data_IF_862328877757
#
_entry.id   IF_862328877757
#
_cell.length_a   1.000
_cell.length_b   1.000
_cell.length_c   1.000
_cell.angle_alpha   90.00
_cell.angle_beta   90.00
_cell.angle_gamma   90.00
#
_symmetry.space_group_name_H-M   'P 1'
#
loop_
_entity.id
_entity.type
_entity.pdbx_description
1 polymer ?
#
# COMPACT_ATOMS: atom_id res chain seq x y z
N UNK A 1 17.10 28.92 27.72
CA UNK A 1 18.52 27.78 28.31
C UNK A 1 18.07 26.41 27.44
N UNK A 2 18.96 26.56 26.00
CA UNK A 2 19.26 25.42 25.52
C UNK A 2 19.90 24.66 25.86
N UNK A 3 18.28 23.49 25.63
CA UNK A 3 19.25 21.98 26.28
C UNK A 3 20.07 21.46 24.78
N UNK A 4 21.80 21.23 25.07
CA UNK A 4 22.56 21.02 23.99
C UNK A 4 22.35 19.07 24.25
N UNK A 5 21.63 18.61 23.08
CA UNK A 5 21.35 17.15 22.86
C UNK A 5 22.95 16.70 23.22
N UNK A 6 22.59 15.10 23.93
CA UNK A 6 23.61 15.00 23.81
C UNK A 6 24.03 13.89 22.59
N UNK A 7 25.70 14.30 23.07
CA UNK A 7 26.79 13.98 22.11
C UNK A 7 26.86 12.29 22.38
N UNK A 8 26.28 11.50 21.42
CA UNK A 8 26.87 10.20 21.70
C UNK A 8 27.86 9.87 21.36
N UNK A 9 28.70 10.25 21.59
CA UNK A 9 30.64 9.76 21.46
C UNK A 9 30.51 8.35 22.06
N UNK A 10 30.27 7.50 20.59
CA UNK A 10 30.58 5.64 21.34
C UNK A 10 31.83 5.59 20.74
N UNK A 11 32.96 5.97 20.78
CA UNK A 11 34.09 6.11 20.58
C UNK A 11 35.22 6.78 21.82
N UNK A 12 36.48 6.72 22.55
CA UNK A 12 37.17 6.64 22.89
C UNK A 12 38.19 7.40 21.99
N UNK A 13 38.08 8.45 21.17
CA UNK A 13 39.08 9.16 19.99
C UNK A 13 38.95 10.19 20.49
N UNK A 14 40.35 10.34 21.05
CA UNK A 14 40.84 11.67 21.91
C UNK A 14 41.07 12.42 21.19
N UNK A 15 41.19 14.39 20.99
CA UNK A 15 40.82 15.27 20.19
C UNK A 15 41.95 15.40 18.96
N UNK A 16 42.97 14.99 19.32
CA UNK A 16 44.67 15.73 18.79
C UNK A 16 45.25 15.34 18.01
N UNK A 17 45.07 14.73 16.71
CA UNK A 17 44.96 14.69 15.13
C UNK A 17 44.59 14.12 14.17
N UNK A 18 43.42 14.35 14.04
CA UNK A 18 42.27 13.81 13.04
C UNK A 18 40.92 14.31 12.39
N UNK A 19 41.31 15.90 12.86
CA UNK A 19 40.36 16.99 12.25
C UNK A 19 39.98 16.56 10.91
N UNK A 20 40.77 16.68 10.12
CA UNK A 20 40.47 16.79 8.65
C UNK A 20 40.06 15.69 7.82
N UNK A 21 39.62 14.14 8.99
CA UNK A 21 39.02 12.91 8.47
C UNK A 21 37.62 13.02 9.06
N UNK A 22 37.10 13.76 10.16
CA UNK A 22 35.99 13.27 10.42
C UNK A 22 34.69 14.72 9.78
N UNK A 23 33.66 13.70 10.20
CA UNK A 23 32.64 14.06 9.71
C UNK A 23 31.28 14.45 10.52
N UNK A 24 30.99 15.34 11.22
CA UNK A 24 29.62 15.25 12.05
C UNK A 24 28.30 15.44 11.42
N UNK A 25 27.45 14.30 12.20
CA UNK A 25 26.30 13.98 11.14
C UNK A 25 25.23 14.62 12.58
N UNK A 26 24.09 15.44 12.15
CA UNK A 26 23.29 15.53 12.79
C UNK A 26 21.80 15.06 11.90
N UNK A 27 21.35 14.42 12.73
CA UNK A 27 20.55 13.17 12.50
C UNK A 27 19.43 13.04 13.14
N UNK A 28 18.13 13.15 12.50
CA UNK A 28 16.44 13.17 12.96
C UNK A 28 15.83 14.95 12.99
N UNK A 29 15.05 14.78 13.16
CA UNK A 29 13.91 16.35 13.18
C UNK A 29 14.79 17.34 14.06
N UNK A 30 14.29 18.47 13.47
CA UNK A 30 15.07 19.61 14.12
C UNK A 30 14.27 19.02 15.57
N UNK A 31 15.38 19.84 16.79
CA UNK A 31 14.96 20.21 18.36
C UNK A 31 14.77 18.26 18.83
N UNK A 32 14.83 17.44 17.94
CA UNK A 32 14.98 15.71 18.30
C UNK A 32 16.07 15.14 17.36
N UNK A 33 17.49 15.71 17.22
CA UNK A 33 18.75 14.81 16.68
C UNK A 33 19.29 14.66 17.34
N UNK A 34 20.19 13.42 16.77
CA UNK A 34 20.93 12.80 17.01
C UNK A 34 22.23 13.36 16.82
N UNK A 35 23.78 13.48 16.98
CA UNK A 35 25.14 14.08 16.80
C UNK A 35 25.99 12.45 16.52
N UNK A 36 25.99 12.62 15.42
CA UNK A 36 27.16 11.39 15.09
C UNK A 36 28.59 12.10 14.63
N UNK A 37 29.54 11.90 15.04
CA UNK A 37 31.18 11.81 14.50
C UNK A 37 31.34 10.28 13.49
N UNK A 38 31.70 10.43 12.61
CA UNK A 38 32.23 9.21 11.66
C UNK A 38 32.99 9.97 11.05
N UNK A 39 34.44 9.13 10.51
CA UNK A 39 35.27 8.88 9.31
C UNK A 39 34.92 8.78 8.41
N UNK A 40 35.49 10.18 7.44
CA UNK A 40 34.97 10.54 6.31
C UNK A 40 34.91 9.20 5.22
N UNK A 41 35.76 8.51 4.79
CA UNK A 41 36.53 7.17 4.42
C UNK A 41 35.22 6.36 4.98
N UNK A 42 34.89 5.79 6.02
CA UNK A 42 33.58 5.25 6.18
C UNK A 42 32.22 5.14 5.96
N UNK A 43 32.05 6.42 5.40
CA UNK A 43 30.98 7.01 4.49
C UNK A 43 30.89 7.13 3.27
N UNK A 44 32.15 7.03 2.83
CA UNK A 44 32.76 7.05 1.53
C UNK A 44 32.41 5.54 0.24
N UNK A 45 33.12 4.54 1.61
CA UNK A 45 33.69 3.49 1.01
C UNK A 45 32.21 2.37 1.06
N UNK A 46 31.14 2.50 1.54
CA UNK A 46 29.83 1.83 1.69
C UNK A 46 28.74 2.69 1.25
N UNK A 47 28.58 3.80 1.05
CA UNK A 47 28.00 4.47 0.18
C UNK A 47 28.25 5.48 -0.90
N UNK A 48 27.54 5.31 -2.12
CA UNK A 48 27.68 6.06 -2.96
C UNK A 48 27.37 7.62 -2.99
N UNK A 49 26.73 7.74 -2.37
CA UNK A 49 25.21 9.11 -2.33
C UNK A 49 26.32 9.62 -1.04
N UNK A 50 26.43 9.37 -0.03
CA UNK A 50 27.69 9.61 0.88
C UNK A 50 29.25 10.18 0.15
N UNK A 51 30.05 9.40 -0.80
CA UNK A 51 30.98 9.56 -1.15
C UNK A 51 30.94 11.17 -2.39
N UNK A 52 29.51 10.78 -2.91
CA UNK A 52 29.13 11.81 -3.75
C UNK A 52 28.84 13.25 -2.95
N UNK A 53 28.49 13.31 -1.94
CA UNK A 53 27.90 14.40 -0.62
C UNK A 53 29.50 14.92 -0.45
N UNK A 54 30.13 13.96 0.30
CA UNK A 54 32.02 13.99 0.53
C UNK A 54 33.03 14.84 -0.05
N UNK A 55 32.90 13.97 -1.29
CA UNK A 55 34.14 14.21 -2.00
C UNK A 55 33.43 14.69 -3.61
N UNK A 56 32.63 14.84 -4.24
CA UNK A 56 31.64 15.26 -5.31
C UNK A 56 32.04 17.42 -5.42
N UNK A 57 32.08 17.14 -6.81
CA UNK A 57 31.97 18.77 -6.87
C UNK A 57 30.87 19.69 -6.68
N UNK A 58 29.75 19.51 -5.17
CA UNK A 58 29.22 20.25 -4.71
C UNK A 58 29.64 19.98 -3.03
N UNK A 59 30.47 19.04 -3.31
CA UNK A 59 30.58 19.08 -1.42
C UNK A 59 31.70 20.23 -0.79
N UNK A 60 31.01 20.75 0.28
CA UNK A 60 30.98 21.95 1.46
C UNK A 60 32.56 22.02 1.35
N UNK A 61 33.22 22.95 0.90
CA UNK A 61 34.74 22.65 1.38
C UNK A 61 34.80 22.46 3.05
N UNK A 62 36.19 22.00 2.76
CA UNK A 62 36.70 21.23 4.03
C UNK A 62 37.81 22.58 5.09
N UNK A 63 37.17 22.72 5.57
CA UNK A 63 38.00 24.00 6.62
C UNK A 63 38.80 23.29 7.73
N UNK A 64 39.78 23.93 8.01
CA UNK A 64 41.03 23.24 8.55
C UNK A 64 40.74 23.25 10.25
N UNK A 65 39.86 23.83 10.09
CA UNK A 65 39.76 24.49 12.01
C UNK A 65 38.22 23.75 12.43
N UNK A 66 37.41 23.49 11.64
CA UNK A 66 36.17 22.51 12.35
C UNK A 66 36.04 21.26 11.24
N UNK A 67 35.18 19.70 11.89
CA UNK A 67 35.09 19.14 11.08
C UNK A 67 33.46 20.23 10.27
N UNK A 68 33.40 19.14 9.21
CA UNK A 68 32.45 19.32 8.27
C UNK A 68 30.80 18.98 9.14
N UNK A 69 29.51 19.77 9.11
CA UNK A 69 28.63 19.27 9.90
C UNK A 69 27.31 18.86 8.41
N UNK A 70 26.81 17.55 8.55
CA UNK A 70 25.72 17.50 7.62
C UNK A 70 25.14 17.01 8.32
N UNK A 71 23.85 17.57 7.95
CA UNK A 71 22.24 17.60 8.87
C UNK A 71 21.41 16.36 7.58
N UNK A 72 21.12 15.79 8.69
CA UNK A 72 20.48 14.47 7.83
C UNK A 72 18.96 14.25 8.65
N UNK A 73 17.96 15.59 8.14
CA UNK A 73 16.92 15.72 8.81
C UNK A 73 15.67 14.75 9.11
N UNK A 74 15.82 13.94 7.50
CA UNK A 74 14.72 13.38 7.23
C UNK A 74 14.75 11.69 7.20
N UNK A 75 15.86 11.14 8.12
CA UNK A 75 15.89 9.57 8.83
C UNK A 75 15.51 9.88 10.20
N UNK A 76 15.00 9.05 10.28
CA UNK A 76 14.93 8.51 11.80
C UNK A 76 16.44 8.03 12.19
N UNK A 77 16.38 8.50 13.09
CA UNK A 77 17.75 8.68 14.40
C UNK A 77 17.79 7.63 14.45
N UNK A 78 16.99 6.43 15.38
CA UNK A 78 17.13 4.97 15.50
C UNK A 78 17.65 4.02 14.39
N UNK A 79 16.68 4.51 12.83
CA UNK A 79 17.13 3.71 11.54
C UNK A 79 18.86 4.20 11.55
N UNK A 80 19.27 4.97 11.72
CA UNK A 80 20.75 5.67 11.21
C UNK A 80 21.52 4.73 12.09
N UNK A 81 21.26 4.77 13.63
CA UNK A 81 22.39 4.05 14.79
C UNK A 81 22.28 2.46 13.75
N UNK A 82 21.75 1.73 13.51
CA UNK A 82 21.70 0.30 12.14
C UNK A 82 22.44 0.58 11.18
N UNK A 83 22.37 1.73 10.64
CA UNK A 83 23.19 2.10 9.01
C UNK A 83 24.59 2.50 9.60
N UNK A 84 24.72 2.94 10.81
CA UNK A 84 26.51 3.33 11.29
C UNK A 84 26.90 1.99 11.81
N UNK A 85 26.24 0.92 12.37
CA UNK A 85 26.80 -0.24 12.16
C UNK A 85 27.25 -1.27 11.18
N UNK A 86 26.13 -0.49 10.09
CA UNK A 86 26.39 -1.70 8.76
C UNK A 86 27.87 -0.94 8.49
N UNK A 87 28.13 0.16 8.63
CA UNK A 87 29.39 1.19 7.68
C UNK A 87 30.62 0.59 8.39
N UNK A 88 30.31 -0.54 9.77
CA UNK A 88 31.22 -0.47 10.88
C UNK A 88 31.80 -1.99 11.05
N UNK A 89 31.15 -2.65 9.52
CA UNK A 89 30.88 -4.05 9.98
C UNK A 89 30.65 -4.51 11.64
N UNK A 90 29.90 -4.01 11.53
CA UNK A 90 29.10 -4.73 13.14
C UNK A 90 28.16 -4.83 12.58
N UNK A 91 27.69 -6.60 13.80
CA UNK A 91 26.27 -6.95 13.22
C UNK A 91 24.77 -6.00 13.38
N UNK A 92 24.22 -6.42 12.52
CA UNK A 92 23.19 -5.06 12.65
C UNK A 92 21.92 -6.01 13.37
N UNK A 93 21.41 -6.03 14.36
CA UNK A 93 20.28 -6.88 15.10
C UNK A 93 19.12 -5.51 15.09
N UNK A 94 17.85 -5.89 14.36
CA UNK A 94 16.59 -4.81 14.67
C UNK A 94 15.75 -5.93 15.38
N UNK A 95 15.49 -4.72 16.42
CA UNK A 95 14.51 -5.74 17.55
C UNK A 95 13.38 -5.55 17.04
N UNK A 96 12.81 -4.04 16.16
CA UNK A 96 10.92 -4.49 16.14
C UNK A 96 11.14 -3.79 14.52
N UNK A 97 9.45 -3.99 13.78
CA UNK A 97 9.65 -3.74 12.39
C UNK A 97 9.68 -2.46 11.81
N UNK A 98 9.00 -1.46 12.89
CA UNK A 98 8.94 0.31 12.36
C UNK A 98 10.73 0.60 12.21
N UNK A 99 11.81 -0.17 13.14
CA UNK A 99 12.96 0.28 12.71
C UNK A 99 13.43 -0.06 11.65
N UNK A 100 13.29 -1.49 11.88
CA UNK A 100 13.78 -2.22 10.38
C UNK A 100 13.16 -1.60 9.03
N UNK A 101 11.94 -1.00 8.94
CA UNK A 101 11.56 -0.52 7.94
C UNK A 101 11.72 1.25 7.46
N UNK A 102 12.15 1.86 8.52
CA UNK A 102 12.60 2.54 8.33
C UNK A 102 14.34 2.80 8.12
N UNK A 103 14.98 2.06 8.74
CA UNK A 103 16.17 1.67 7.83
C UNK A 103 16.60 0.92 6.69
N UNK A 104 15.15 0.23 6.24
CA UNK A 104 15.23 -0.11 4.64
C UNK A 104 14.91 1.45 4.18
N UNK A 105 14.22 2.53 4.53
CA UNK A 105 14.43 3.45 4.09
C UNK A 105 15.60 4.46 3.77
N UNK A 106 16.36 4.32 4.83
CA UNK A 106 17.74 5.14 4.99
C UNK A 106 18.57 4.46 3.75
N UNK A 107 18.55 2.72 3.59
CA UNK A 107 19.14 1.76 2.77
C UNK A 107 19.14 2.56 1.42
N UNK A 108 17.66 2.56 0.85
CA UNK A 108 17.18 2.72 0.08
C UNK A 108 18.03 4.18 -0.59
N UNK A 109 17.50 5.39 -0.03
CA UNK A 109 18.23 6.45 0.06
C UNK A 109 19.77 7.00 0.25
N UNK A 110 20.40 6.00 0.69
CA UNK A 110 21.71 6.31 0.84
C UNK A 110 22.76 4.88 0.10
N UNK A 111 21.62 4.26 -1.26
CA UNK A 111 22.10 3.11 -1.79
C UNK A 111 23.02 2.09 -0.72
N UNK A 112 22.55 1.67 -0.46
CA UNK A 112 23.31 0.48 0.40
C UNK A 112 22.36 -0.74 0.51
N UNK A 113 23.16 -1.68 -0.37
CA UNK A 113 22.17 -2.85 -0.87
C UNK A 113 22.03 -4.37 0.78
N UNK A 114 23.22 -4.31 1.13
CA UNK A 114 23.72 -4.88 1.93
C UNK A 114 22.95 -5.01 3.10
N UNK A 115 22.24 -3.38 3.70
CA UNK A 115 21.78 -3.06 4.31
C UNK A 115 20.21 -2.98 4.26
N UNK A 116 19.56 -2.72 2.93
CA UNK A 116 18.54 -3.09 2.49
C UNK A 116 18.23 -4.69 2.20
N UNK A 117 19.00 -5.29 2.25
CA UNK A 117 18.99 -7.21 2.11
C UNK A 117 18.57 -7.82 3.54
N UNK A 118 19.57 -7.03 4.52
CA UNK A 118 19.42 -7.55 5.67
C UNK A 118 18.22 -6.73 6.88
N UNK A 119 17.86 -5.57 6.78
CA UNK A 119 16.31 -5.25 6.54
C UNK A 119 14.77 -5.84 6.49
N UNK A 120 15.27 -6.31 4.82
CA UNK A 120 14.07 -6.92 4.46
C UNK A 120 14.08 -7.89 4.91
N UNK A 121 15.41 -8.96 5.02
CA UNK A 121 15.41 -10.55 5.77
C UNK A 121 14.56 -10.14 7.40
N UNK A 122 14.46 -9.04 8.20
CA UNK A 122 14.18 -9.08 9.13
C UNK A 122 12.75 -8.89 9.10
N UNK A 123 12.46 -7.62 8.08
CA UNK A 123 11.02 -7.62 7.87
C UNK A 123 9.98 -8.75 6.63
N UNK A 124 10.53 -9.86 6.45
CA UNK A 124 10.05 -10.86 5.78
C UNK A 124 9.82 -12.01 7.18
N UNK A 125 10.73 -11.61 7.96
CA UNK A 125 10.44 -12.90 9.18
C UNK A 125 9.41 -12.56 10.12
N UNK A 126 9.24 -11.56 10.27
CA UNK A 126 8.61 -10.73 11.46
C UNK A 126 6.87 -10.33 10.74
N UNK A 127 6.39 -10.63 9.47
CA UNK A 127 5.56 -10.43 7.95
C UNK A 127 4.08 -11.02 8.77
N UNK A 128 3.42 -10.34 8.85
CA UNK A 128 1.81 -11.01 9.62
C UNK A 128 0.57 -10.26 9.26
N UNK A 129 -0.61 -10.71 9.10
CA UNK A 129 -1.80 -10.09 8.90
C UNK A 129 -1.55 -8.63 9.70
N UNK A 130 -0.85 -8.19 11.12
CA UNK A 130 -0.97 -6.78 11.87
C UNK A 130 -0.31 -6.30 11.60
N UNK A 131 1.23 -6.80 11.03
CA UNK A 131 2.64 -5.81 10.03
C UNK A 131 2.20 -5.64 9.14
N UNK A 132 1.43 -6.27 8.11
CA UNK A 132 1.80 -6.31 6.89
C UNK A 132 1.55 -4.72 6.36
N UNK A 133 0.35 -3.73 6.91
CA UNK A 133 0.20 -2.55 6.55
C UNK A 133 1.60 -1.46 6.34
N UNK A 134 2.38 -1.99 8.31
CA UNK A 134 3.36 -1.10 8.62
C UNK A 134 4.52 -1.20 7.40
N UNK A 135 4.79 -2.36 6.87
CA UNK A 135 5.59 -3.01 6.09
C UNK A 135 5.61 -2.49 4.85
N UNK A 136 3.76 -2.68 4.36
CA UNK A 136 3.47 -2.25 2.70
C UNK A 136 3.85 -0.58 2.67
N UNK A 137 3.44 -0.04 3.14
CA UNK A 137 3.27 1.41 3.24
C UNK A 137 4.59 2.28 2.71
N UNK A 138 4.28 2.77 1.26
CA UNK A 138 5.83 3.75 0.49
C UNK A 138 6.46 2.54 -0.24
N UNK A 139 6.41 0.91 0.28
CA UNK A 139 7.15 0.06 -0.11
C UNK A 139 7.45 0.10 -2.14
N UNK A 140 6.04 0.28 -2.28
CA UNK A 140 5.56 0.62 -3.86
C UNK A 140 6.75 1.59 -4.68
N UNK A 141 6.87 2.53 -4.43
CA UNK A 141 7.99 3.12 -4.46
C UNK A 141 9.52 3.01 -5.07
N UNK A 142 9.75 2.50 -4.07
CA UNK A 142 11.16 1.65 -4.36
C UNK A 142 11.10 0.44 -5.31
N UNK A 143 9.96 -0.36 -5.56
CA UNK A 143 9.76 -1.16 -6.96
C UNK A 143 8.99 -0.78 -8.08
N UNK A 144 9.15 0.56 -8.33
CA UNK A 144 8.80 1.19 -9.63
C UNK A 144 10.04 1.44 -10.35
N UNK A 145 11.37 1.82 -9.48
CA UNK A 145 12.26 2.34 -10.26
C UNK A 145 12.88 1.03 -11.17
N UNK A 146 12.67 -0.06 -11.37
CA UNK A 146 12.50 -1.04 -12.05
C UNK A 146 11.91 -0.89 -13.46
N UNK A 147 10.43 -0.79 -13.05
CA UNK A 147 9.48 -0.47 -14.44
C UNK A 147 9.91 0.75 -15.32
N UNK A 148 10.39 1.89 -14.59
CA UNK A 148 10.94 3.06 -15.70
C UNK A 148 12.07 2.88 -16.05
N UNK A 149 13.04 2.18 -15.58
CA UNK A 149 14.14 1.66 -16.25
C UNK A 149 14.31 0.31 -17.62
N UNK A 150 12.99 -0.17 -17.56
CA UNK A 150 12.59 -1.58 -18.37
C UNK A 150 12.02 -0.84 -19.43
N UNK A 151 11.22 0.74 -19.76
CA UNK A 151 10.64 0.79 -20.47
C UNK A 151 11.46 1.73 -21.35
N UNK A 152 12.92 2.12 -21.21
CA UNK A 152 13.63 3.19 -22.06
C UNK A 152 14.61 1.93 -22.55
N UNK A 153 14.72 1.00 -22.30
CA UNK A 153 15.81 -0.50 -23.21
C UNK A 153 15.66 -0.89 -24.41
N UNK A 154 13.82 -0.84 -24.89
CA UNK A 154 12.72 -2.00 -25.80
C UNK A 154 13.23 -0.86 -27.29
N UNK A 155 13.72 0.31 -27.45
CA UNK A 155 14.04 0.83 -28.47
C UNK A 155 14.74 0.94 -29.52
N UNK A 156 16.31 -0.05 -29.07
CA UNK A 156 16.95 -0.28 -29.49
C UNK A 156 17.78 -1.45 -29.60
N UNK A 157 17.43 -2.40 -29.63
CA UNK A 157 18.00 -4.26 -29.86
C UNK A 157 17.82 -5.04 -31.03
N UNK A 158 18.37 -4.44 -32.32
CA UNK A 158 18.72 -5.68 -33.17
C UNK A 158 19.44 -6.84 -32.89
N UNK A 159 18.74 -7.99 -33.28
CA UNK A 159 18.79 -9.27 -33.26
C UNK A 159 20.72 -9.79 -33.10
N UNK A 160 21.24 -10.23 -31.99
CA UNK A 160 22.24 -11.27 -32.61
C UNK A 160 23.61 -11.12 -32.06
N UNK A 161 22.61 -11.96 -31.00
CA UNK A 161 24.28 -12.93 -29.62
C UNK A 161 23.83 -13.46 -28.97
N UNK A 162 23.86 -14.94 -28.53
CA UNK A 162 24.16 -14.87 -27.22
C UNK A 162 25.46 -15.24 -26.43
N UNK A 163 25.74 -14.27 -25.52
CA UNK A 163 26.30 -13.76 -25.20
C UNK A 163 25.80 -13.51 -23.15
N UNK A 164 25.75 -14.49 -22.48
CA UNK A 164 25.38 -14.53 -20.91
C UNK A 164 26.72 -13.33 -20.68
N UNK A 165 25.99 -11.76 -20.05
CA UNK A 165 26.69 -11.06 -19.11
C UNK A 165 25.46 -10.25 -18.80
N UNK A 166 24.86 -10.98 -17.43
CA UNK A 166 23.86 -9.68 -16.70
C UNK A 166 24.65 -8.64 -16.48
N UNK A 167 24.78 -7.17 -17.58
CA UNK A 167 24.99 -6.03 -16.31
C UNK A 167 25.28 -6.18 -14.80
N UNK A 168 26.61 -5.35 -13.90
CA UNK A 168 26.40 -5.70 -12.74
C UNK A 168 25.05 -4.54 -12.14
N UNK A 169 24.65 -5.51 -11.62
CA UNK A 169 22.96 -4.80 -10.91
C UNK A 169 23.78 -3.56 -9.83
N UNK A 170 23.22 -2.45 -11.00
CA UNK A 170 23.65 -0.98 -9.98
C UNK A 170 22.61 -1.32 -8.44
N UNK A 171 23.46 -0.74 -7.35
CA UNK A 171 22.54 -0.90 -6.08
C UNK A 171 21.55 -0.51 -6.10
N UNK A 172 21.38 0.75 -7.05
CA UNK A 172 19.53 0.63 -6.62
C UNK A 172 18.80 -0.29 -7.29
N UNK A 173 18.98 -0.84 -8.65
CA UNK A 173 18.67 -2.19 -8.94
C UNK A 173 18.30 -3.12 -8.08
N UNK A 174 19.74 -3.30 -7.29
CA UNK A 174 19.38 -4.60 -6.33
C UNK A 174 18.53 -4.25 -4.68
N UNK A 175 18.67 -3.01 -4.60
CA UNK A 175 17.23 -2.65 -3.81
C UNK A 175 16.10 -2.54 -4.20
N UNK A 176 15.54 -2.18 -5.42
CA UNK A 176 14.25 -2.20 -6.03
C UNK A 176 13.88 -4.06 -5.83
N UNK A 177 14.58 -4.88 -6.77
CA UNK A 177 14.89 -6.46 -6.57
C UNK A 177 14.54 -6.49 -5.35
N UNK A 178 15.21 -6.52 -4.35
CA UNK A 178 14.61 -7.09 -2.75
C UNK A 178 13.03 -6.62 -2.15
N UNK A 179 13.19 -5.30 -2.56
CA UNK A 179 11.93 -4.64 -2.18
C UNK A 179 10.58 -5.33 -3.04
N UNK A 180 10.80 -5.31 -3.96
CA UNK A 180 10.08 -5.75 -5.07
C UNK A 180 9.22 -7.49 -4.18
N UNK A 181 10.27 -8.21 -4.27
CA UNK A 181 9.92 -9.57 -3.40
C UNK A 181 9.23 -9.54 -1.79
N UNK A 182 10.16 -8.48 -1.13
CA UNK A 182 8.83 -8.45 0.10
C UNK A 182 7.78 -7.14 -0.24
N UNK A 183 7.38 -6.54 -1.02
CA UNK A 183 6.12 -6.15 -1.77
C UNK A 183 5.15 -7.33 -1.74
N UNK A 184 5.21 -8.11 -3.13
CA UNK A 184 4.77 -9.55 -3.17
C UNK A 184 4.47 -10.41 -2.21
N UNK A 185 5.19 -10.64 -1.50
CA UNK A 185 4.89 -11.12 0.20
C UNK A 185 3.87 -10.23 0.76
N UNK A 186 4.00 -9.16 1.16
CA UNK A 186 2.96 -8.43 1.72
C UNK A 186 1.76 -8.14 0.80
N UNK A 187 1.71 -8.50 -0.20
CA UNK A 187 0.35 -8.50 -0.86
C UNK A 187 -0.30 -9.82 -1.32
N UNK A 188 0.53 -10.89 -0.64
CA UNK A 188 0.23 -12.32 -0.32
C UNK A 188 -0.40 -12.53 0.90
N UNK A 189 -0.37 -11.52 1.90
CA UNK A 189 -0.13 -11.74 2.92
C UNK A 189 -1.85 -10.74 3.08
N UNK A 190 -1.89 -10.21 2.51
CA UNK A 190 -3.10 -9.23 2.40
C UNK A 190 -4.26 -9.57 1.90
N UNK A 191 -3.69 -10.27 0.50
CA UNK A 191 -4.45 -10.97 0.01
C UNK A 191 -5.50 -12.01 0.65
N UNK A 192 -5.02 -13.16 1.11
CA UNK A 192 -4.80 -14.12 2.18
C UNK A 192 -5.78 -13.37 3.56
N UNK A 193 -5.45 -12.82 3.98
CA UNK A 193 -5.67 -12.36 5.14
C UNK A 193 -7.32 -10.58 5.27
N UNK A 194 -7.78 -10.39 4.14
CA UNK A 194 -7.91 -9.03 4.22
C UNK A 194 -9.29 -8.74 5.58
N UNK A 195 -10.09 -9.04 5.57
CA UNK A 195 -10.50 -8.61 6.50
C UNK A 195 -10.01 -8.13 8.57
N UNK A 196 -8.78 -8.71 8.27
CA UNK A 196 -8.08 -8.62 9.41
C UNK A 196 -7.41 -7.34 8.72
N UNK A 197 -6.76 -7.52 7.77
CA UNK A 197 -5.83 -6.25 7.33
C UNK A 197 -6.48 -5.22 7.48
N UNK A 198 -7.71 -4.85 6.15
CA UNK A 198 -8.68 -4.07 6.05
C UNK A 198 -9.27 -3.45 7.41
N UNK A 199 -9.08 -3.99 7.73
CA UNK A 199 -9.95 -3.49 9.53
C UNK A 199 -9.08 -2.76 10.70
N UNK A 200 -7.43 -2.19 9.83
CA UNK A 200 -6.59 -1.91 11.55
C UNK A 200 -6.72 -0.83 10.79
N UNK A 201 -7.02 0.23 11.71
CA UNK A 201 -6.47 1.99 11.47
C UNK A 201 -5.62 2.26 10.62
N UNK A 202 -4.62 1.36 10.62
CA UNK A 202 -3.19 1.98 10.05
C UNK A 202 -3.92 1.94 8.33
N UNK A 203 -5.03 1.16 7.83
CA UNK A 203 -5.58 1.23 6.79
C UNK A 203 -5.82 2.58 6.12
N UNK A 204 -5.87 3.41 7.23
CA UNK A 204 -6.41 4.79 7.13
C UNK A 204 -5.45 5.75 7.12
N UNK A 205 -4.32 5.30 7.13
CA UNK A 205 -3.17 6.31 7.21
C UNK A 205 -2.48 5.97 5.39
N UNK A 206 -2.98 4.86 4.67
CA UNK A 206 -2.58 5.04 3.43
C UNK A 206 -2.43 5.80 2.21
N UNK A 207 -1.76 5.89 1.63
CA UNK A 207 -1.67 7.00 0.53
C UNK A 207 -2.99 6.20 -0.57
N UNK A 208 -3.41 7.44 -1.51
CA UNK A 208 -5.19 7.53 -2.26
C UNK A 208 -4.23 6.08 -3.28
N UNK A 209 -2.75 6.20 -3.37
CA UNK A 209 -2.51 5.01 -4.88
C UNK A 209 -2.62 3.89 -4.28
N UNK A 210 -1.92 3.99 -2.70
CA UNK A 210 -1.76 2.39 -2.10
C UNK A 210 -3.13 1.85 -1.81
N UNK A 211 -4.09 2.51 -1.47
CA UNK A 211 -6.04 1.94 -1.05
C UNK A 211 -6.49 1.78 -2.78
N UNK A 212 -5.89 2.63 -3.68
CA UNK A 212 -6.76 2.26 -5.26
C UNK A 212 -5.72 0.61 -5.53
N UNK A 213 -4.78 0.39 -5.03
CA UNK A 213 -3.83 -0.68 -5.56
C UNK A 213 -4.76 -1.69 -5.09
N UNK A 214 -4.45 -1.80 -3.48
CA UNK A 214 -5.39 -3.13 -2.70
C UNK A 214 -7.05 -2.96 -3.25
N UNK A 215 -7.65 -1.74 -3.39
CA UNK A 215 -9.14 -1.86 -4.01
C UNK A 215 -9.50 -2.71 -5.46
N UNK A 216 -8.24 -2.86 -6.23
CA UNK A 216 -8.81 -3.29 -7.45
C UNK A 216 -7.99 -4.43 -7.57
N UNK A 217 -7.64 -4.96 -6.26
CA UNK A 217 -7.10 -6.59 -6.76
C UNK A 217 -8.06 -7.36 -6.72
N UNK A 218 -7.75 -8.34 -7.60
CA UNK A 218 -9.01 -9.73 -8.10
C UNK A 218 -8.50 -10.64 -7.34
N UNK A 219 -7.34 -10.89 -6.03
CA UNK A 219 -6.79 -12.15 -5.50
C UNK A 219 -7.33 -11.56 -4.15
N UNK A 220 -7.86 -10.39 -3.91
CA UNK A 220 -9.02 -10.77 -2.14
C UNK A 220 -9.58 -11.36 -1.95
N UNK A 221 -9.25 -12.43 -0.94
CA UNK A 221 -10.03 -13.19 -0.80
C UNK A 221 -10.75 -12.73 0.37
N UNK A 222 -11.94 -11.79 -0.01
CA UNK A 222 -13.10 -11.35 0.72
C UNK A 222 -14.28 -12.27 0.79
N UNK A 223 -14.71 -12.44 2.28
CA UNK A 223 -15.90 -13.42 2.39
C UNK A 223 -17.50 -12.08 2.36
N UNK A 224 -17.21 -11.21 2.04
CA UNK A 224 -17.89 -10.20 1.70
C UNK A 224 -17.43 -9.07 1.07
N UNK A 225 -17.98 -8.56 -0.13
CA UNK A 225 -17.24 -7.00 -0.55
C UNK A 225 -17.81 -6.00 0.54
N UNK A 226 -18.59 -6.05 1.41
CA UNK A 226 -18.49 -5.06 2.57
C UNK A 226 -17.87 -4.67 3.56
N UNK A 227 -16.76 -5.96 3.43
CA UNK A 227 -15.10 -5.56 4.26
C UNK A 227 -14.54 -4.34 3.52
N UNK A 228 -14.33 -4.70 2.25
CA UNK A 228 -14.19 -3.40 1.53
C UNK A 228 -14.17 -2.14 1.20
N UNK A 229 -15.93 -2.48 1.33
CA UNK A 229 -16.54 -0.86 1.78
C UNK A 229 -16.09 -0.14 2.51
N UNK A 230 -16.71 -0.73 3.65
CA UNK A 230 -16.37 -0.64 4.95
C UNK A 230 -15.15 0.25 5.45
N UNK A 231 -14.10 -0.88 4.99
CA UNK A 231 -12.35 -0.05 5.05
C UNK A 231 -12.36 1.28 4.30
N UNK A 232 -12.82 1.38 3.01
CA UNK A 232 -12.67 2.46 2.32
C UNK A 232 -13.38 3.84 2.69
N UNK A 233 -15.07 3.92 3.30
CA UNK A 233 -15.53 4.62 4.24
C UNK A 233 -14.97 4.96 5.43
N UNK A 234 -14.54 4.50 6.10
CA UNK A 234 -13.24 4.99 6.95
C UNK A 234 -12.18 5.35 6.68
N UNK A 235 -11.34 5.05 5.22
CA UNK A 235 -10.30 5.84 4.86
C UNK A 235 -11.05 7.11 4.36
N UNK A 236 -11.79 7.11 3.25
CA UNK A 236 -12.61 8.66 2.77
C UNK A 236 -12.64 9.85 4.32
N UNK A 237 -13.25 9.15 5.36
CA UNK A 237 -13.64 9.83 6.83
C UNK A 237 -12.11 10.15 7.19
N UNK A 238 -11.40 9.46 7.04
CA UNK A 238 -9.43 9.89 7.56
C UNK A 238 -9.23 11.18 6.57
N UNK A 239 -9.42 11.03 5.64
CA UNK A 239 -9.04 11.59 4.32
C UNK A 239 -9.67 13.19 4.48
N UNK A 240 -10.70 13.40 4.44
CA UNK A 240 -11.36 14.26 4.92
C UNK A 240 -11.24 14.95 5.67
N UNK A 241 -10.67 13.83 6.92
CA UNK A 241 -9.95 15.08 7.74
C UNK A 241 -9.00 15.76 7.85
N UNK A 242 -7.76 14.73 7.46
CA UNK A 242 -6.71 14.83 6.63
C UNK A 242 -6.68 16.16 5.93
N UNK A 243 -7.66 16.63 4.66
CA UNK A 243 -8.14 17.56 3.73
C UNK A 243 -8.48 18.94 4.98
N UNK A 244 -8.76 18.95 6.03
CA UNK A 244 -9.74 19.76 6.79
C UNK A 244 -11.27 20.01 6.33
N UNK A 245 -11.79 19.28 5.45
CA UNK A 245 -13.27 18.78 5.19
C UNK A 245 -13.85 18.52 5.89
N UNK A 246 -14.69 18.91 6.25
CA UNK A 246 -16.36 17.38 6.97
C UNK A 246 -16.50 16.52 6.22
N UNK A 247 -16.42 15.10 6.62
CA UNK A 247 -16.91 14.22 6.08
C UNK A 247 -18.25 13.84 5.78
N UNK A 248 -18.98 14.34 5.13
CA UNK A 248 -20.10 14.30 4.39
C UNK A 248 -20.11 13.69 3.23
N UNK A 249 -21.03 12.97 2.92
CA UNK A 249 -21.24 11.62 1.65
C UNK A 249 -20.44 12.41 0.77
N UNK A 250 -20.72 13.47 0.09
CA UNK A 250 -20.33 14.29 -1.11
C UNK A 250 -18.79 14.09 -1.25
N UNK A 251 -18.02 14.62 0.26
CA UNK A 251 -16.95 15.01 0.06
C UNK A 251 -16.03 13.24 0.33
N UNK A 252 -16.67 11.81 1.29
CA UNK A 252 -16.07 11.34 1.19
C UNK A 252 -16.56 11.07 -0.65
N UNK A 253 -17.21 10.87 -1.15
CA UNK A 253 -17.38 10.71 -2.82
C UNK A 253 -15.86 11.10 -3.50
N UNK A 254 -15.66 12.37 -3.39
CA UNK A 254 -14.56 13.49 -4.45
C UNK A 254 -13.53 12.51 -3.57
N UNK A 255 -13.01 12.40 -2.55
CA UNK A 255 -11.66 12.23 -1.59
C UNK A 255 -11.21 10.13 -2.39
N UNK A 256 -12.62 9.65 -2.79
CA UNK A 256 -12.54 8.22 -3.65
C UNK A 256 -12.37 8.12 -4.50
N UNK A 257 -12.62 9.28 -5.29
CA UNK A 257 -12.67 9.17 -6.51
C UNK A 257 -14.05 7.76 -7.23
N UNK A 258 -14.30 8.02 -8.26
CA UNK A 258 -15.09 6.73 -9.26
C UNK A 258 -14.90 5.69 -9.13
N UNK A 259 -13.39 6.04 -9.81
CA UNK A 259 -12.58 4.45 -9.56
C UNK A 259 -12.19 4.01 -8.75
N UNK A 260 -11.88 4.22 -7.29
CA UNK A 260 -11.65 3.54 -6.29
C UNK A 260 -13.44 3.22 -5.52
N UNK A 261 -14.82 4.31 -5.89
CA UNK A 261 -15.47 3.55 -5.18
C UNK A 261 -15.99 2.80 -5.92
N UNK A 262 -16.31 2.29 -7.69
CA UNK A 262 -16.44 1.51 -8.41
C UNK A 262 -15.53 0.37 -8.65
N UNK A 263 -14.34 0.35 -7.72
CA UNK A 263 -13.57 -0.69 -7.55
C UNK A 263 -14.40 -1.70 -6.35
N UNK A 264 -15.58 -1.98 -5.41
CA UNK A 264 -16.15 -2.40 -5.16
C UNK A 264 -17.67 -2.95 -5.87
N UNK A 265 -17.38 -4.06 -6.15
CA UNK A 265 -18.34 -5.22 -6.40
C UNK A 265 -19.47 -5.73 -5.65
N UNK A 266 -20.34 -4.58 -5.86
CA UNK A 266 -21.81 -4.31 -5.40
C UNK A 266 -22.79 -5.03 -5.96
N UNK A 267 -22.73 -5.66 -6.78
CA UNK A 267 -23.65 -6.51 -7.33
C UNK A 267 -23.15 -8.29 -6.54
N UNK A 268 -22.13 -8.46 -5.98
CA UNK A 268 -22.12 -9.52 -5.29
C UNK A 268 -22.39 -9.89 -4.16
N UNK A 269 -22.82 -8.57 -3.82
CA UNK A 269 -23.32 -8.27 -2.63
C UNK A 269 -25.19 -8.90 -2.21
N UNK A 270 -25.33 -9.01 -1.07
CA UNK A 270 -26.94 -9.52 -0.83
C UNK A 270 -27.40 -8.37 -0.57
N UNK A 271 -28.79 -8.12 -0.70
CA UNK A 271 -29.63 -6.94 -0.74
C UNK A 271 -29.55 -6.48 1.05
N UNK A 272 -29.68 -6.81 1.71
CA UNK A 272 -29.62 -6.80 3.57
C UNK A 272 -27.83 -5.70 3.14
N UNK A 273 -26.87 -6.58 3.14
CA UNK A 273 -25.49 -6.38 2.90
C UNK A 273 -25.20 -4.96 2.12
N UNK A 274 -25.59 -4.43 1.07
CA UNK A 274 -25.71 -3.34 0.33
C UNK A 274 -26.88 -2.13 0.78
N UNK A 275 -27.47 -2.41 1.25
CA UNK A 275 -28.81 -1.32 2.04
C UNK A 275 -28.49 -0.99 3.60
N UNK A 276 -27.94 -2.13 4.41
CA UNK A 276 -27.03 -1.22 5.78
C UNK A 276 -25.64 -0.81 5.14
N UNK A 277 -24.83 -1.16 4.62
CA UNK A 277 -24.03 -0.41 3.98
C UNK A 277 -23.50 0.78 3.40
N UNK A 278 -23.44 0.32 1.77
CA UNK A 278 -23.32 0.96 1.21
C UNK A 278 -24.15 2.28 0.88
N UNK A 279 -25.54 1.82 0.70
CA UNK A 279 -26.64 2.64 0.61
C UNK A 279 -27.00 3.20 1.50
N UNK A 280 -26.83 3.07 2.91
CA UNK A 280 -27.12 4.02 4.09
C UNK A 280 -25.67 4.96 3.66
N UNK A 281 -24.72 4.83 4.14
CA UNK A 281 -23.30 5.90 3.74
C UNK A 281 -24.00 6.76 3.25
N UNK A 282 -24.43 6.88 2.16
CA UNK A 282 -24.62 8.19 1.43
C UNK A 282 -23.84 8.61 0.33
N UNK A 283 -22.88 7.53 0.12
CA UNK A 283 -21.60 7.74 -0.68
C UNK A 283 -22.05 7.78 -2.02
N UNK A 284 -23.22 6.59 -2.30
CA UNK A 284 -23.12 6.65 -3.99
C UNK A 284 -24.68 7.48 -3.64
N UNK A 285 -24.69 8.07 -5.80
CA UNK A 285 -26.41 8.67 -5.39
C UNK A 285 -27.91 7.48 -5.77
N UNK A 286 -28.67 8.29 -5.47
CA UNK A 286 -30.13 7.39 -5.13
C UNK A 286 -30.21 6.84 -6.81
N UNK A 287 -29.83 7.38 -7.53
CA UNK A 287 -30.05 6.74 -9.02
C UNK A 287 -29.21 5.78 -9.17
N UNK A 288 -27.58 5.63 -8.01
CA UNK A 288 -26.50 4.88 -8.48
C UNK A 288 -27.40 3.31 -7.86
N UNK A 289 -27.61 3.64 -6.31
CA UNK A 289 -28.36 2.64 -5.74
C UNK A 289 -29.78 2.08 -6.23
N UNK A 290 -30.28 2.77 -6.82
CA UNK A 290 -32.23 2.44 -7.74
C UNK A 290 -30.89 1.05 -8.27
N UNK A 291 -29.91 1.74 -9.02
CA UNK A 291 -29.85 0.73 -10.42
C UNK A 291 -29.09 -0.68 -10.29
N UNK A 292 -28.30 -0.45 -8.79
CA UNK A 292 -27.19 -1.67 -8.35
C UNK A 292 -28.47 -2.71 -8.01
N UNK A 293 -29.53 -2.11 -6.51
CA UNK A 293 -31.06 -2.65 -6.11
C UNK A 293 -31.39 -3.26 -7.16
N UNK A 294 -31.55 -2.55 -8.29
CA UNK A 294 -32.41 -3.75 -9.70
C UNK A 294 -31.46 -4.59 -10.57
N UNK A 295 -30.64 -4.51 -10.24
CA UNK A 295 -29.49 -5.54 -10.86
C UNK A 295 -29.32 -6.63 -10.02
N UNK A 296 -28.77 -6.21 -8.26
CA UNK A 296 -29.46 -7.84 -7.21
C UNK A 296 -30.64 -8.43 -7.81
N UNK A 297 -31.71 -7.12 -7.39
CA UNK A 297 -32.89 -8.63 -7.66
C UNK A 297 -33.53 -8.96 -8.86
N UNK A 298 -32.21 -8.84 -9.68
CA UNK A 298 -32.58 -9.55 -10.99
C UNK A 298 -33.87 -9.37 -11.81
N UNK A 299 -34.04 -7.43 -12.03
CA UNK A 299 -34.96 -6.87 -12.76
C UNK A 299 -34.34 -6.85 -14.02
N UNK A 300 -35.01 -7.18 -15.07
CA UNK A 300 -34.46 -6.53 -16.53
C UNK A 300 -34.46 -5.29 -16.74
N UNK A 301 -33.29 -4.82 -17.30
CA UNK A 301 -32.97 -3.08 -17.94
C UNK A 301 -34.69 -2.94 -18.96
N UNK A 302 -35.21 -2.13 -18.37
CA UNK A 302 -36.72 -1.73 -19.06
C UNK A 302 -35.83 -0.42 -20.51
N UNK A 303 -35.41 -1.72 -21.39
CA UNK A 303 -35.15 -1.43 -22.69
C UNK A 303 -36.68 -0.32 -23.55
N UNK A 304 -36.42 0.74 -23.03
CA UNK A 304 -37.81 1.82 -23.63
C UNK A 304 -37.98 3.09 -23.22
N UNK A 305 -36.70 4.21 -23.00
CA UNK A 305 -37.67 5.31 -23.02
C UNK A 305 -36.62 6.26 -23.42
N UNK A 306 -36.51 6.76 -25.11
CA UNK A 306 -36.00 7.87 -25.65
C UNK A 306 -36.45 9.09 -24.03
N UNK A 307 -35.72 9.22 -23.23
CA UNK A 307 -35.44 11.19 -22.88
C UNK A 307 -34.48 11.40 -22.68
N UNK A 308 -34.09 12.28 -23.60
CA UNK A 308 -33.22 13.56 -23.47
C UNK A 308 -33.26 14.18 -22.11
N UNK A 309 -32.02 13.89 -21.50
CA UNK A 309 -31.12 14.49 -20.74
C UNK A 309 -31.43 14.49 -19.57
N UNK A 310 -30.36 13.58 -18.96
CA UNK A 310 -29.59 13.54 -17.95
C UNK A 310 -28.40 13.08 -17.92
N UNK A 311 -27.19 13.73 -17.56
CA UNK A 311 -25.69 13.48 -17.84
C UNK A 311 -25.02 12.46 -16.70
N UNK A 312 -25.39 11.99 -16.22
CA UNK A 312 -24.87 10.99 -15.28
C UNK A 312 -25.27 9.77 -14.91
N UNK A 313 -25.26 9.11 -16.44
CA UNK A 313 -25.32 7.46 -16.06
C UNK A 313 -24.36 6.95 -16.01
N UNK A 314 -24.53 6.09 -14.63
CA UNK A 314 -23.23 4.90 -14.55
C UNK A 314 -23.44 4.40 -16.02
N UNK A 315 -22.11 4.10 -16.07
CA UNK A 315 -21.53 3.34 -17.81
C UNK A 315 -21.76 1.81 -17.01
N UNK A 316 -22.43 1.10 -17.58
CA UNK A 316 -22.79 -0.46 -16.88
C UNK A 316 -21.78 -1.08 -17.18
N UNK A 317 -20.29 -0.59 -17.53
CA UNK A 317 -19.10 -1.46 -17.73
C UNK A 317 -18.55 -1.19 -16.21
N UNK A 318 -18.86 0.04 -15.34
CA UNK A 318 -18.15 0.39 -13.82
C UNK A 318 -18.61 -0.85 -13.15
N UNK A 319 -19.55 -1.82 -13.22
CA UNK A 319 -20.28 -2.32 -12.38
C UNK A 319 -19.94 -4.16 -12.21
N UNK A 320 -19.03 -4.51 -11.68
CA UNK A 320 -18.37 -6.18 -12.16
C UNK A 320 -19.22 -6.77 -10.96
N UNK A 321 -19.92 -7.94 -11.82
CA UNK A 321 -20.46 -9.19 -11.05
C UNK A 321 -19.64 -10.19 -11.38
N UNK A 322 -18.26 -10.21 -11.46
CA UNK A 322 -16.97 -11.47 -11.17
C UNK A 322 -16.13 -11.45 -9.84
N UNK A 323 -16.75 -12.73 -9.32
CA UNK A 323 -16.10 -12.65 -7.91
C UNK A 323 -14.73 -12.45 -8.58
N UNK A 324 -13.84 -12.33 -6.69
CA UNK A 324 -12.42 -12.14 -6.88
C UNK A 324 -12.19 -13.50 -6.81
N UNK A 325 -10.85 -13.78 -7.52
CA UNK A 325 -10.25 -14.76 -7.39
C UNK A 325 -9.56 -15.23 -5.81
N UNK A 326 -10.40 -16.10 -5.18
CA UNK A 326 -9.67 -15.73 -3.76
C UNK A 326 -7.74 -16.92 -4.49
N UNK A 327 -7.29 -16.70 -3.44
CA UNK A 327 -5.96 -17.81 -3.47
C UNK A 327 -6.39 -19.25 -2.85
N UNK A 328 -5.98 -19.81 -3.84
CA UNK A 328 -6.62 -20.98 -3.18
C UNK A 328 -5.26 -21.29 -2.53
N UNK A 329 -5.52 -22.14 -1.24
CA UNK A 329 -3.89 -22.56 -0.64
C UNK A 329 -4.04 -23.68 -1.60
N UNK A 330 -2.68 -23.54 -2.40
CA UNK A 330 -2.29 -24.98 -3.07
C UNK A 330 -1.22 -25.54 -1.75
N UNK A 331 -2.14 -26.57 -1.05
CA UNK A 331 -1.93 -27.83 -0.71
C UNK A 331 -0.97 -28.27 -1.29
N UNK A 332 0.39 -28.48 -0.87
CA UNK A 332 1.19 -29.60 -1.81
C UNK A 332 1.18 -30.97 -2.07
N UNK A 333 -0.07 -31.18 -1.12
CA UNK A 333 -0.15 -32.70 -1.15
C UNK A 333 -1.56 -32.88 -1.63
N UNK A 334 -2.66 -32.28 -2.26
CA UNK A 334 -3.70 -32.79 -2.52
C UNK A 334 -3.10 -32.99 -4.63
N UNK A 335 -3.49 -33.95 -4.35
CA UNK A 335 -3.84 -34.39 -5.60
C UNK A 335 -4.90 -34.04 -6.70
N UNK A 336 -5.06 -33.89 -7.88
CA UNK A 336 -6.12 -32.36 -8.60
C UNK A 336 -7.57 -33.69 -8.42
N UNK A 337 -8.40 -33.54 -7.99
CA UNK A 337 -9.72 -33.54 -8.33
C UNK A 337 -10.54 -32.34 -8.27
N UNK A 338 -10.49 -32.38 -10.09
CA UNK A 338 -11.44 -31.29 -10.57
C UNK A 338 -12.69 -32.03 -9.95
N UNK A 339 -13.55 -30.60 -9.57
CA UNK A 339 -14.84 -31.13 -9.01
C UNK A 339 -15.39 -31.42 -10.79
N UNK A 340 -16.47 -32.36 -10.55
CA UNK A 340 -16.78 -32.37 -12.24
C UNK A 340 -18.33 -31.75 -12.16
N UNK A 341 -18.55 -31.51 -13.40
CA UNK A 341 -19.13 -30.68 -14.07
C UNK A 341 -20.85 -31.11 -13.78
N UNK A 342 -21.20 -31.93 -13.33
CA UNK A 342 -22.53 -32.41 -12.42
C UNK A 342 -22.83 -31.40 -11.28
N UNK A 343 -21.86 -31.43 -10.15
CA UNK A 343 -21.83 -30.89 -8.39
C UNK A 343 -22.32 -29.53 -8.98
N UNK A 344 -21.93 -28.39 -9.68
CA UNK A 344 -22.23 -27.24 -10.38
C UNK A 344 -23.54 -27.07 -11.07
N UNK A 345 -24.01 -27.84 -11.45
CA UNK A 345 -25.42 -27.84 -11.85
C UNK A 345 -26.66 -28.25 -11.11
N UNK A 346 -26.19 -28.96 -10.22
CA UNK A 346 -27.19 -28.95 -9.00
C UNK A 346 -27.49 -28.03 -8.19
N UNK A 347 -26.15 -27.58 -7.42
CA UNK A 347 -26.21 -26.18 -6.79
C UNK A 347 -27.11 -25.10 -7.59
N UNK A 348 -26.76 -25.08 -8.40
CA UNK A 348 -27.40 -23.63 -9.23
C UNK A 348 -29.04 -24.26 -9.06
N UNK A 349 -29.47 -25.66 -9.36
CA UNK A 349 -31.01 -25.80 -9.45
C UNK A 349 -31.46 -25.46 -8.29
N UNK A 350 -30.66 -26.04 -7.15
CA UNK A 350 -31.36 -25.61 -5.33
C UNK A 350 -31.52 -24.19 -5.53
N UNK A 351 -30.26 -23.33 -5.42
CA UNK A 351 -30.01 -22.10 -5.58
C UNK A 351 -31.46 -21.37 -6.16
N UNK A 352 -31.64 -22.06 -7.29
CA UNK A 352 -33.10 -21.28 -7.78
C UNK A 352 -34.16 -22.00 -7.44
N UNK A 353 -34.38 -22.50 -6.88
CA UNK A 353 -35.83 -23.29 -6.09
C UNK A 353 -35.73 -22.50 -4.57
N UNK A 354 -34.30 -22.42 -3.90
CA UNK A 354 -34.65 -21.41 -2.41
C UNK A 354 -35.09 -19.74 -2.79
N UNK A 355 -34.11 -19.23 -4.14
CA UNK A 355 -34.87 -17.94 -4.21
C UNK A 355 -35.86 -17.46 -4.98
N UNK A 356 -36.71 -18.64 -5.54
CA UNK A 356 -38.21 -18.87 -5.79
C UNK A 356 -39.06 -18.13 -4.89
N UNK A 357 -38.80 -19.13 -3.82
CA UNK A 357 -39.63 -19.29 -2.37
C UNK A 357 -39.34 -17.93 -1.63
N UNK A 358 -38.13 -17.64 -1.76
CA UNK A 358 -38.01 -16.31 -0.87
C UNK A 358 -38.10 -14.75 -1.11
N UNK A 359 -38.30 -15.21 -2.72
CA UNK A 359 -38.10 -14.00 -3.38
C UNK A 359 -39.78 -13.12 -3.35
N UNK A 360 -40.64 -13.99 -3.28
CA UNK A 360 -42.37 -13.68 -3.20
C UNK A 360 -42.26 -12.54 -1.37
N UNK A 361 -41.77 -13.43 -0.89
CA UNK A 361 -41.92 -13.07 0.88
C UNK A 361 -41.26 -11.75 0.93
N UNK A 362 -39.75 -11.56 0.24
CA UNK A 362 -39.03 -10.42 0.54
C UNK A 362 -39.60 -8.95 -0.42
N UNK A 363 -39.94 -9.23 -1.64
CA UNK A 363 -40.81 -8.59 -2.35
C UNK A 363 -41.96 -7.35 -1.71
N UNK A 364 -42.68 -7.95 -0.71
CA UNK A 364 -43.68 -7.64 0.01
C UNK A 364 -42.95 -6.66 1.50
N UNK A 365 -41.78 -7.03 1.55
CA UNK A 365 -41.26 -6.00 2.90
C UNK A 365 -40.35 -5.09 2.44
N UNK A 366 -39.37 -5.46 0.87
CA UNK A 366 -38.97 -4.40 0.49
C UNK A 366 -39.83 -3.33 -0.12
N UNK A 367 -40.53 -3.90 -0.60
CA UNK A 367 -41.48 -2.70 -1.23
C UNK A 367 -41.85 -2.11 -0.05
N UNK A 368 -42.61 -2.24 1.12
CA UNK A 368 -42.95 -1.41 2.40
C UNK A 368 -41.51 -0.99 2.77
N UNK A 369 -40.51 -1.24 2.02
CA UNK A 369 -39.13 -0.23 3.11
C UNK A 369 -38.45 0.99 1.87
N UNK A 370 -38.80 0.01 0.81
CA UNK A 370 -38.96 1.68 -0.25
C UNK A 370 -40.04 2.85 -0.48
N UNK A 371 -41.15 2.26 -0.19
CA UNK A 371 -42.57 3.20 -0.02
C UNK A 371 -41.64 4.30 1.50
N UNK A 372 -41.40 3.37 2.42
CA UNK A 372 -41.14 4.69 3.21
C UNK A 372 -39.90 5.46 3.38
N UNK A 373 -39.06 4.42 2.82
CA UNK A 373 -37.47 5.29 2.61
C UNK A 373 -37.95 6.76 1.15
N UNK A 374 -38.91 6.60 0.58
CA UNK A 374 -39.45 7.79 -0.46
C UNK A 374 -40.23 8.58 -0.07
N UNK A 375 -41.01 8.22 1.29
CA UNK A 375 -41.76 8.99 2.08
C UNK A 375 -41.23 10.24 2.81
N UNK A 376 -39.95 9.57 3.49
CA UNK A 376 -39.05 10.54 4.24
C UNK A 376 -38.15 11.25 3.24
N UNK A 377 -38.22 11.43 2.10
CA UNK A 377 -37.28 11.93 0.91
C UNK A 377 -38.22 13.03 0.14
N UNK A 378 -39.44 12.99 0.45
CA UNK A 378 -40.23 13.94 -0.16
C UNK A 378 -41.26 14.61 0.76
N UNK A 379 -41.10 14.76 1.81
CA UNK A 379 -41.57 15.44 3.32
C UNK A 379 -40.08 15.78 3.90
#
# INVERSE_FOLDING_TARGET
>A
MFRIPPIVTENNLQPTDRSNNVVMLEVGLAGDSWTYCVEREQLAERSEVFRAMLTGPLAPPSSTDSPQLLQLHHIDKRAFRHFLRYLRDEPVNFISVPTARATLDAAHQYLCPGLAQLAVTHLKNHLTPSTVLEIYQGLGLYANDLRERGEHSDSDRSLNSPTELSPPADDAGAIATVCTDLLLKCLSVIDSNPAMVLGQERFEELSIQEVAELAHRDTLNLSSECILFSALDRWATAECRRQGIEPLPTNKRLVLSDDICFSVRYLLMNDREFVSGPMASGILTNEECVHIVSKILGHPESSKNNSRRSSTTIHPSRLSNTPRIGIYKYDEDCNMLRPGKKERQDNRKNRRKECASQGQRTCARIGNCLIKILACVFD
#
